data_IF_460538300491
#
_entry.id   IF_460538300491
#
_cell.length_a   1.000
_cell.length_b   1.000
_cell.length_c   1.000
_cell.angle_alpha   90.00
_cell.angle_beta   90.00
_cell.angle_gamma   90.00
#
_symmetry.space_group_name_H-M   'P 1'
#
loop_
_entity.id
_entity.type
_entity.pdbx_description
1 polymer ?
#
# COMPACT_ATOMS: atom_id res chain seq x y z
N UNK A 1 9.51 1.70 -43.65
CA UNK A 1 9.52 1.75 -41.75
C UNK A 1 8.30 0.59 -41.22
N UNK A 2 9.00 -0.22 -40.12
CA UNK A 2 7.94 -1.22 -40.10
C UNK A 2 7.09 -0.50 -39.29
N UNK A 3 5.60 -0.90 -39.55
CA UNK A 3 4.46 -0.32 -38.56
C UNK A 3 5.14 -1.22 -37.14
N UNK A 4 4.40 0.02 -36.09
CA UNK A 4 4.09 -0.54 -34.63
C UNK A 4 3.60 -1.82 -34.44
N UNK A 5 4.33 -2.91 -33.62
CA UNK A 5 3.13 -3.94 -33.49
C UNK A 5 2.77 -4.25 -32.25
N UNK A 6 1.55 -3.85 -31.36
CA UNK A 6 1.53 -4.75 -30.09
C UNK A 6 1.44 -5.89 -29.57
N UNK A 7 2.58 -6.59 -28.82
CA UNK A 7 2.45 -7.42 -28.74
C UNK A 7 1.78 -8.00 -27.19
N UNK A 8 2.07 -7.28 -26.02
CA UNK A 8 1.23 -7.46 -24.90
C UNK A 8 1.20 -6.10 -24.46
N UNK A 9 0.31 -6.02 -24.05
CA UNK A 9 -0.28 -4.81 -23.25
C UNK A 9 -0.04 -5.19 -21.12
N UNK A 10 0.21 -4.85 -20.77
CA UNK A 10 0.47 -4.49 -19.15
C UNK A 10 0.23 -3.44 -18.32
N UNK A 11 -1.45 -3.16 -17.87
CA UNK A 11 -1.67 -2.21 -17.05
C UNK A 11 -1.16 -2.06 -16.31
N UNK A 12 -0.24 -0.71 -15.61
CA UNK A 12 0.38 -0.11 -14.44
C UNK A 12 -0.23 1.14 -13.89
N UNK A 13 -0.57 1.14 -12.98
CA UNK A 13 -1.48 2.58 -12.11
C UNK A 13 -0.27 2.69 -11.47
N UNK A 14 0.10 4.27 -11.85
CA UNK A 14 0.88 5.16 -11.03
C UNK A 14 0.66 6.13 -10.92
N UNK A 15 0.79 6.59 -9.14
CA UNK A 15 0.38 7.48 -8.63
C UNK A 15 1.97 8.67 -8.41
N UNK A 16 1.76 9.92 -8.35
CA UNK A 16 2.76 10.73 -8.20
C UNK A 16 2.29 11.07 -6.53
N UNK A 17 3.56 11.75 -5.78
CA UNK A 17 3.47 11.83 -4.44
C UNK A 17 4.57 12.93 -3.86
N UNK A 18 4.83 14.05 -3.51
CA UNK A 18 5.42 14.54 -3.14
C UNK A 18 5.78 14.29 -1.46
N UNK A 19 6.69 14.11 -0.57
CA UNK A 19 6.68 14.02 0.83
C UNK A 19 7.99 14.85 0.89
N UNK A 20 7.60 15.77 1.99
CA UNK A 20 8.91 16.86 2.08
C UNK A 20 8.58 16.87 4.07
N UNK A 21 10.24 17.71 4.41
CA UNK A 21 10.21 18.26 5.90
C UNK A 21 10.15 19.47 5.82
N UNK A 22 9.39 19.85 6.18
CA UNK A 22 9.39 21.58 6.54
C UNK A 22 8.81 22.00 8.01
N UNK A 23 9.42 23.02 8.51
CA UNK A 23 9.34 23.57 10.06
C UNK A 23 9.03 22.16 10.97
N UNK A 24 9.54 21.74 10.74
CA UNK A 24 9.85 19.61 11.76
C UNK A 24 8.29 18.99 11.59
N UNK A 25 7.87 19.40 10.36
CA UNK A 25 6.59 18.89 10.23
C UNK A 25 6.53 18.07 9.11
N UNK A 26 6.15 16.53 9.03
CA UNK A 26 6.20 15.75 7.71
C UNK A 26 4.96 15.97 7.12
N UNK A 27 5.23 16.37 5.67
CA UNK A 27 4.15 16.97 4.67
C UNK A 27 3.87 15.57 3.72
N UNK A 28 3.14 15.14 3.38
CA UNK A 28 2.68 14.62 2.19
C UNK A 28 1.83 15.26 0.74
N UNK A 29 2.23 15.51 -0.43
CA UNK A 29 1.38 16.49 -0.82
C UNK A 29 1.38 17.99 -0.42
N UNK A 30 2.12 18.50 0.69
CA UNK A 30 2.14 20.04 1.07
C UNK A 30 1.22 19.59 2.47
N UNK A 31 0.48 18.89 2.52
CA UNK A 31 -0.10 18.77 3.76
C UNK A 31 0.44 18.13 5.19
N UNK A 32 0.57 18.51 5.94
CA UNK A 32 1.13 17.93 7.28
C UNK A 32 0.37 16.94 7.75
N UNK A 33 0.83 15.50 8.34
CA UNK A 33 0.47 14.58 8.44
C UNK A 33 1.04 13.90 9.67
N UNK A 34 0.16 13.44 10.54
CA UNK A 34 0.20 12.93 11.31
C UNK A 34 0.33 11.58 11.70
N UNK A 35 1.68 10.53 11.35
CA UNK A 35 1.61 9.21 11.05
C UNK A 35 1.12 8.16 12.12
N UNK A 36 -0.06 7.58 12.33
CA UNK A 36 -0.30 6.79 13.00
C UNK A 36 -0.53 5.06 12.59
N UNK A 37 0.73 4.34 12.40
CA UNK A 37 0.91 3.34 12.19
C UNK A 37 0.95 2.34 13.12
N UNK A 38 0.91 0.99 12.34
CA UNK A 38 1.07 -0.53 12.82
C UNK A 38 1.82 -1.45 11.82
N UNK A 39 2.78 -2.04 12.57
CA UNK A 39 3.28 -3.47 11.58
C UNK A 39 2.69 -4.48 11.15
N UNK A 40 2.83 -4.48 9.82
CA UNK A 40 1.22 -6.33 9.58
C UNK A 40 2.46 -6.98 9.08
N UNK A 41 2.40 -8.37 9.62
CA UNK A 41 2.67 -9.84 8.48
C UNK A 41 2.13 -10.24 7.64
N UNK A 42 2.30 -10.85 6.91
CA UNK A 42 0.74 -11.70 5.78
C UNK A 42 0.80 -12.53 6.55
N UNK A 43 0.24 -13.09 7.51
CA UNK A 43 -0.02 -13.97 8.35
C UNK A 43 -1.84 -14.33 8.30
N UNK A 44 -2.58 -15.46 8.67
CA UNK A 44 -3.69 -15.71 8.49
C UNK A 44 -4.15 -16.40 9.65
N UNK A 45 -4.76 -17.06 10.18
CA UNK A 45 -4.89 -17.89 11.06
C UNK A 45 -5.62 -18.89 10.49
N UNK A 46 -6.32 -19.39 9.51
CA UNK A 46 -6.64 -19.99 8.66
C UNK A 46 -5.56 -20.73 7.61
N UNK A 47 -5.01 -19.94 7.07
CA UNK A 47 -3.83 -20.13 5.49
C UNK A 47 -2.76 -19.69 5.74
N UNK A 48 -1.95 -19.73 6.88
CA UNK A 48 -0.43 -19.60 7.56
C UNK A 48 0.06 -18.24 6.55
N UNK A 49 1.27 -18.50 5.90
CA UNK A 49 1.98 -17.74 5.12
C UNK A 49 1.09 -16.86 4.30
N UNK A 50 -0.27 -17.42 3.68
CA UNK A 50 -0.52 -17.65 2.32
C UNK A 50 -1.93 -16.35 2.79
N UNK A 51 -2.04 -15.02 2.60
CA UNK A 51 -3.45 -14.13 2.87
C UNK A 51 -4.28 -14.01 1.74
N UNK A 52 -5.38 -14.24 1.75
CA UNK A 52 -6.72 -14.00 0.94
C UNK A 52 -6.65 -12.45 0.82
N UNK A 53 -7.04 -11.86 -0.72
CA UNK A 53 -7.76 -10.80 -0.76
C UNK A 53 -9.00 -10.13 0.38
N UNK A 54 -9.57 -11.38 0.44
CA UNK A 54 -10.67 -11.17 1.37
C UNK A 54 -10.31 -10.46 2.76
N UNK A 55 -9.47 -11.42 3.45
CA UNK A 55 -8.82 -10.91 4.34
C UNK A 55 -8.09 -9.59 4.57
N UNK A 56 -7.09 -9.69 3.40
CA UNK A 56 -6.76 -7.97 3.30
C UNK A 56 -7.62 -6.87 2.88
N UNK A 57 -8.39 -6.89 2.51
CA UNK A 57 -9.38 -5.99 2.78
C UNK A 57 -10.23 -5.73 4.18
N UNK A 58 -10.18 -7.15 4.75
CA UNK A 58 -10.73 -7.01 6.00
C UNK A 58 -9.98 -6.37 6.73
N UNK A 59 -8.56 -6.77 7.31
CA UNK A 59 -7.36 -5.77 7.69
C UNK A 59 -7.24 -4.57 7.20
N UNK A 60 -7.43 -3.80 6.37
CA UNK A 60 -7.90 -2.39 5.85
C UNK A 60 -8.99 -2.04 6.29
N UNK A 61 -9.98 -2.22 6.68
CA UNK A 61 -11.33 -1.62 7.56
C UNK A 61 -11.11 -1.71 8.51
N UNK A 62 -10.81 -2.77 9.23
CA UNK A 62 -9.88 -2.55 10.34
C UNK A 62 -9.31 -1.48 11.36
N UNK A 63 -8.10 -1.18 10.29
CA UNK A 63 -7.24 -0.15 10.63
C UNK A 63 -7.97 1.64 10.26
N UNK A 64 -8.73 1.08 9.34
CA UNK A 64 -9.39 2.66 9.39
C UNK A 64 -10.13 2.64 10.60
N UNK A 65 -11.25 1.59 10.91
CA UNK A 65 -11.84 2.40 11.98
C UNK A 65 -11.18 2.52 13.24
N UNK A 66 -9.60 2.24 13.48
CA UNK A 66 -8.80 2.30 14.34
C UNK A 66 -8.03 3.77 14.03
N UNK A 67 -8.36 4.51 13.14
CA UNK A 67 -7.96 5.71 12.31
C UNK A 67 -6.13 5.21 12.42
N UNK A 68 -6.33 4.43 12.13
CA UNK A 68 -4.53 4.11 11.24
C UNK A 68 -4.17 4.48 10.03
N UNK A 69 -3.28 5.02 10.09
CA UNK A 69 -2.99 5.65 8.67
C UNK A 69 -2.00 5.68 7.56
N UNK A 70 -0.66 4.93 8.28
CA UNK A 70 0.26 4.18 8.15
C UNK A 70 0.81 2.11 8.12
N UNK A 71 1.03 1.88 7.31
CA UNK A 71 1.68 0.36 7.76
C UNK A 71 2.68 0.14 7.18
N UNK A 72 3.52 -0.41 7.96
CA UNK A 72 4.96 -0.96 8.22
C UNK A 72 4.55 -2.57 7.61
N UNK A 73 4.91 -3.01 6.04
CA UNK A 73 4.84 -4.24 5.98
C UNK A 73 6.46 -4.70 6.71
N UNK A 74 5.92 -5.78 7.56
CA UNK A 74 7.08 -6.25 8.44
C UNK A 74 7.38 -7.68 7.83
N UNK A 75 8.41 -7.77 7.46
CA UNK A 75 10.11 -7.41 7.07
C UNK A 75 10.60 -7.31 5.90
N UNK A 76 8.95 -7.47 4.99
CA UNK A 76 9.71 -7.96 3.76
C UNK A 76 8.04 -7.84 2.54
N UNK A 77 8.45 -7.46 1.17
CA UNK A 77 7.55 -6.47 0.52
C UNK A 77 6.08 -7.68 0.34
N UNK A 78 4.99 -7.45 0.58
CA UNK A 78 3.89 -8.15 0.60
C UNK A 78 3.45 -8.23 -0.73
N UNK A 79 2.63 -9.20 -1.01
CA UNK A 79 2.03 -9.85 -2.22
C UNK A 79 1.33 -8.27 -2.92
N UNK A 80 1.36 -8.31 -4.07
CA UNK A 80 1.50 -6.84 -4.97
C UNK A 80 -0.45 -6.23 -4.87
N UNK A 81 -1.26 -7.27 -4.44
CA UNK A 81 -2.92 -7.08 -4.24
C UNK A 81 -2.86 -5.88 -2.79
N UNK A 82 -2.07 -6.18 -1.91
CA UNK A 82 -2.47 -5.37 -0.89
C UNK A 82 -2.03 -3.77 -1.53
N UNK A 83 -0.94 -3.65 -2.10
CA UNK A 83 -0.94 -2.64 -2.94
C UNK A 83 -1.55 -1.65 -3.50
N UNK A 84 -2.90 -2.61 -4.32
CA UNK A 84 -3.82 -2.08 -4.76
C UNK A 84 -5.19 -1.95 -4.04
N UNK A 85 -4.80 -2.40 -2.54
CA UNK A 85 -6.18 -2.09 -2.08
C UNK A 85 -6.06 -0.58 -1.34
#
# INVERSE_FOLDING_TARGET
MTPFRLLEVIPLKVGFRKVEIKNAQLLVNSKAVFIKGADRHEMDPDGGYVVSRDRMIEDIKIMKRLNINAVRTCHYPDDPQWYDL
#
